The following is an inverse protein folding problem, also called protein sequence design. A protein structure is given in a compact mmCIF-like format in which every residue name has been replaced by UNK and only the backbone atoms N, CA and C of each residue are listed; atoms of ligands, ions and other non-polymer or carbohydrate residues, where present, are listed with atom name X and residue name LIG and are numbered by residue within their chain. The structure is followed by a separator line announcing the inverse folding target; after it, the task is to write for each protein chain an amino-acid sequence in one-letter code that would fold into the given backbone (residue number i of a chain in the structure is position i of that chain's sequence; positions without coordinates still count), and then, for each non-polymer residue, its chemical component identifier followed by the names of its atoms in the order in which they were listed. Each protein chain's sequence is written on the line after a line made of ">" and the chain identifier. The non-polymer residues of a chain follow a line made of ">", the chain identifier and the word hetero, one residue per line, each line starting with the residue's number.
data_IF_790746336247
#
_entry.id   IF_790746336247
#
_cell.length_a   1.000
_cell.length_b   1.000
_cell.length_c   1.000
_cell.angle_alpha   90.00
_cell.angle_beta   90.00
_cell.angle_gamma   90.00
#
_symmetry.space_group_name_H-M   'P 1'
#
loop_
_entity.id
_entity.type
_entity.pdbx_description
1 polymer ?
#
# COMPACT_ATOMS: atom_id res chain seq x y z
N UNK A 1 19.55 -7.82 -6.52
CA UNK A 1 18.29 -8.27 -6.95
C UNK A 1 17.65 -6.70 -6.83
N UNK A 2 17.29 -5.99 -8.35
CA UNK A 2 16.81 -4.89 -8.36
C UNK A 2 14.74 -5.11 -8.43
N UNK A 3 14.31 -4.60 -7.25
CA UNK A 3 12.70 -4.65 -7.19
C UNK A 3 11.83 -4.41 -8.82
N UNK A 4 12.67 -3.36 -8.95
CA UNK A 4 12.22 -3.12 -10.24
C UNK A 4 12.15 -4.07 -11.67
N UNK A 5 12.87 -5.50 -11.08
CA UNK A 5 13.31 -6.27 -11.82
C UNK A 5 12.07 -7.56 -11.89
N UNK A 6 11.28 -7.68 -10.81
CA UNK A 6 10.46 -8.55 -10.17
C UNK A 6 9.10 -8.67 -11.05
N UNK A 7 8.86 -9.67 -11.65
CA UNK A 7 7.54 -9.95 -12.25
C UNK A 7 6.47 -9.68 -11.19
N UNK A 8 6.62 -10.06 -10.05
CA UNK A 8 5.47 -9.75 -9.42
C UNK A 8 5.64 -8.50 -8.39
N UNK A 9 6.21 -7.40 -8.93
CA UNK A 9 5.87 -6.43 -8.09
C UNK A 9 5.97 -5.03 -9.29
N UNK A 10 5.20 -4.45 -8.83
CA UNK A 10 4.34 -3.59 -9.68
C UNK A 10 4.49 -1.97 -8.91
N UNK A 11 5.47 -0.93 -9.77
CA UNK A 11 5.91 0.17 -8.57
C UNK A 11 5.37 1.58 -9.79
N UNK A 12 4.68 1.60 -9.47
CA UNK A 12 3.46 3.46 -9.68
C UNK A 12 4.17 4.39 -8.74
N UNK A 13 4.09 5.45 -8.70
CA UNK A 13 4.03 7.07 -8.23
C UNK A 13 3.32 6.68 -8.07
N UNK A 14 2.11 7.58 -8.36
CA UNK A 14 0.69 7.76 -7.81
C UNK A 14 -0.65 7.18 -8.36
N UNK A 15 -1.58 6.69 -7.32
CA UNK A 15 -2.62 6.30 -7.77
C UNK A 15 -4.06 6.40 -6.77
N UNK A 16 -5.39 6.75 -7.49
CA UNK A 16 -6.10 7.14 -6.44
C UNK A 16 -6.28 5.72 -5.72
N UNK A 17 -6.43 5.95 -4.21
CA UNK A 17 -6.59 4.73 -3.27
C UNK A 17 -8.33 4.37 -2.87
N UNK A 18 -9.37 5.44 -3.63
CA UNK A 18 -10.74 4.82 -3.84
C UNK A 18 -11.16 3.66 -4.64
N UNK A 19 -10.23 3.80 -5.96
CA UNK A 19 -9.72 3.10 -7.24
C UNK A 19 -9.13 2.10 -6.99
N UNK A 20 -7.87 2.22 -6.19
CA UNK A 20 -7.12 0.98 -5.79
C UNK A 20 -7.58 -0.34 -4.89
N UNK A 21 -7.96 0.37 -3.73
CA UNK A 21 -8.50 -0.29 -2.42
C UNK A 21 -9.18 -1.15 -2.56
N UNK A 22 -10.60 -1.20 -3.30
CA UNK A 22 -11.21 -2.21 -3.54
C UNK A 22 -10.55 -3.54 -4.14
N UNK A 23 -9.95 -3.33 -5.35
CA UNK A 23 -9.36 -3.93 -6.06
C UNK A 23 -7.72 -4.97 -5.29
N UNK A 24 -7.59 -4.41 -4.29
CA UNK A 24 -6.28 -5.53 -3.43
C UNK A 24 -6.81 -6.08 -2.20
N UNK A 25 -6.65 -7.43 -1.90
CA UNK A 25 -6.73 -8.36 -1.09
C UNK A 25 -6.79 -7.82 0.47
N UNK A 26 -5.21 -7.11 0.18
CA UNK A 26 -5.26 -6.34 1.46
C UNK A 26 -3.96 -5.30 1.12
N UNK A 27 -3.74 -4.51 2.37
CA UNK A 27 -3.37 -2.95 1.97
C UNK A 27 -2.29 -2.85 2.91
N UNK A 28 -0.65 -2.87 2.57
CA UNK A 28 0.17 -2.36 3.76
C UNK A 28 0.76 -1.51 3.48
N UNK A 29 0.89 -0.25 4.92
CA UNK A 29 0.97 0.82 4.55
C UNK A 29 1.47 1.68 5.77
N UNK A 30 2.49 2.55 6.03
CA UNK A 30 3.06 3.02 7.55
C UNK A 30 2.27 3.90 8.18
N UNK A 31 0.93 3.86 7.86
CA UNK A 31 0.22 4.31 9.05
C UNK A 31 -0.02 6.08 9.13
N UNK A 32 0.01 6.67 7.81
CA UNK A 32 -0.45 8.12 8.01
C UNK A 32 -2.14 7.90 8.31
N UNK A 33 -2.42 8.85 9.04
CA UNK A 33 -3.81 9.50 9.47
C UNK A 33 -4.64 9.13 8.10
N UNK A 34 -4.22 9.68 6.79
CA UNK A 34 -4.85 9.96 5.74
C UNK A 34 -5.22 8.49 5.11
N UNK A 35 -4.16 7.36 5.23
CA UNK A 35 -4.32 6.12 3.99
C UNK A 35 -4.81 5.30 5.15
N UNK A 36 -5.03 5.51 6.56
CA UNK A 36 -5.35 4.92 7.28
C UNK A 36 -6.98 4.69 7.39
N UNK A 37 -7.55 6.07 7.30
CA UNK A 37 -8.72 6.44 6.93
C UNK A 37 -9.60 5.79 5.39
N UNK A 38 -8.50 6.19 4.95
CA UNK A 38 -9.28 5.74 3.15
C UNK A 38 -9.12 4.31 3.08
N UNK A 39 -8.12 3.53 4.01
CA UNK A 39 -7.98 1.89 3.80
C UNK A 39 -9.67 1.06 4.61
N UNK A 40 -9.48 2.07 5.87
CA UNK A 40 -11.20 1.24 7.04
C UNK A 40 -12.29 2.00 5.88
N UNK A 41 -12.19 3.01 5.32
CA UNK A 41 -13.80 3.61 4.44
C UNK A 41 -13.45 2.36 3.61
N UNK A 42 -12.26 2.07 3.16
CA UNK A 42 -12.63 0.50 1.87
C UNK A 42 -13.01 -0.69 2.16
N UNK A 43 -13.41 -0.94 3.58
CA UNK A 43 -13.30 -2.22 4.17
C UNK A 43 -11.94 -3.10 3.61
N UNK A 44 -10.72 -2.69 3.59
CA UNK A 44 -10.05 -3.65 2.80
C UNK A 44 -8.93 -4.34 4.14
N UNK A 45 -8.81 -5.19 4.55
CA UNK A 45 -7.88 -5.47 5.48
C UNK A 45 -6.58 -5.16 5.47
N UNK A 46 -6.12 -4.40 6.35
CA UNK A 46 -4.81 -3.37 6.50
C UNK A 46 -4.06 -3.89 7.74
N UNK A 47 -2.38 -3.87 6.83
CA UNK A 47 -1.36 -3.88 8.50
C UNK A 47 -0.52 -2.91 8.24
N UNK A 48 -0.19 -2.18 8.84
CA UNK A 48 0.49 -1.26 9.69
C UNK A 48 2.06 -1.45 9.49
N UNK A 49 3.32 -1.58 8.33
CA UNK A 49 4.37 -1.40 9.05
C UNK A 49 5.23 -0.35 9.29
N UNK A 50 5.56 -0.10 9.97
CA UNK A 50 6.55 0.80 10.59
C UNK A 50 8.01 0.61 9.51
N UNK A 51 8.73 1.92 9.32
CA UNK A 51 9.85 2.28 7.78
C UNK A 51 10.80 1.27 7.91
N UNK A 52 11.13 0.05 8.94
CA UNK A 52 12.21 -0.96 9.11
C UNK A 52 12.08 -2.21 8.63
N UNK A 53 10.23 -2.13 8.35
CA UNK A 53 9.98 -3.79 8.15
C UNK A 53 10.27 -3.68 6.44
N UNK A 54 10.71 -4.63 6.43
CA UNK A 54 11.55 -5.73 5.52
C UNK A 54 10.44 -6.40 4.06
N UNK A 55 9.51 -5.53 4.15
CA UNK A 55 7.71 -6.11 3.41
C UNK A 55 7.48 -4.76 2.41
N UNK A 56 7.64 -4.84 1.29
CA UNK A 56 7.58 -3.69 -0.02
C UNK A 56 6.40 -4.06 -0.41
N UNK A 57 5.55 -3.31 0.08
CA UNK A 57 3.98 -3.16 -0.50
C UNK A 57 3.86 -1.69 -0.36
N UNK A 58 3.45 -1.07 -1.42
CA UNK A 58 2.61 0.00 -1.43
C UNK A 58 2.65 0.99 0.24
N UNK A 59 4.12 1.96 -0.06
CA UNK A 59 3.99 3.08 0.67
C UNK A 59 3.33 4.05 -0.24
N UNK A 60 2.46 4.50 0.26
CA UNK A 60 1.45 5.26 -0.46
C UNK A 60 2.46 7.03 0.53
N UNK A 61 3.47 7.50 -0.16
CA UNK A 61 3.84 8.95 0.14
C UNK A 61 2.69 9.63 -0.14
N UNK A 62 2.36 10.31 1.11
CA UNK A 62 1.61 11.59 1.63
C UNK A 62 2.91 12.43 0.52
#
# INVERSE_FOLDING_TARGET
>A
MNIKDSLRVFVIKEVPHDWLFPQVPAVVHHGGASTTAAVLRAGTPNQFAIRNSQFAIADVIE
#
